data_IF_878336170885
#
_entry.id   IF_878336170885
#
_cell.length_a   1.000
_cell.length_b   1.000
_cell.length_c   1.000
_cell.angle_alpha   90.00
_cell.angle_beta   90.00
_cell.angle_gamma   90.00
#
_symmetry.space_group_name_H-M   'P 1'
#
loop_
_entity.id
_entity.type
_entity.pdbx_description
1 polymer ?
#
# COMPACT_ATOMS: atom_id res chain seq x y z
N UNK A 1 -18.81 34.24 53.50
CA UNK A 1 -19.95 32.52 53.16
C UNK A 1 -19.87 32.06 51.90
N UNK A 2 -19.22 33.02 50.39
CA UNK A 2 -19.48 32.42 49.30
C UNK A 2 -18.04 31.63 49.05
N UNK A 3 -16.92 31.81 49.58
CA UNK A 3 -15.81 30.45 49.39
C UNK A 3 -16.23 29.11 49.29
N UNK A 4 -17.31 28.66 50.55
CA UNK A 4 -16.81 27.73 50.58
C UNK A 4 -18.02 26.83 49.85
N UNK A 5 -18.75 27.24 49.15
CA UNK A 5 -19.82 26.92 48.17
C UNK A 5 -19.02 25.96 46.79
N UNK A 6 -17.46 26.56 46.66
CA UNK A 6 -16.86 26.07 45.56
C UNK A 6 -15.97 25.01 45.94
N UNK A 7 -15.45 24.59 46.99
CA UNK A 7 -14.45 23.92 47.46
C UNK A 7 -15.03 22.15 47.34
N UNK A 8 -16.45 21.67 47.49
CA UNK A 8 -16.70 20.21 46.83
C UNK A 8 -16.22 20.36 44.94
N UNK A 9 -16.91 21.65 44.46
CA UNK A 9 -16.39 21.76 42.91
C UNK A 9 -14.82 20.98 42.59
N UNK A 10 -13.82 21.73 43.55
CA UNK A 10 -12.79 21.75 43.07
C UNK A 10 -12.32 20.48 43.54
N UNK A 11 -12.76 19.79 44.53
CA UNK A 11 -12.26 18.72 44.79
C UNK A 11 -12.93 17.57 43.99
N UNK A 12 -14.09 17.89 43.52
CA UNK A 12 -14.67 16.81 41.92
C UNK A 12 -13.79 16.93 41.07
N UNK A 13 -12.86 18.45 40.69
CA UNK A 13 -11.97 17.63 39.66
C UNK A 13 -10.93 16.87 39.96
N UNK A 14 -10.18 16.94 41.42
CA UNK A 14 -9.36 16.13 41.76
C UNK A 14 -9.40 14.70 41.20
N UNK A 15 -10.55 13.99 41.04
CA UNK A 15 -11.50 12.82 40.76
C UNK A 15 -11.35 12.93 39.30
N UNK A 16 -10.90 13.95 38.35
CA UNK A 16 -11.09 13.80 36.86
C UNK A 16 -9.71 13.55 36.32
N UNK A 17 -8.58 13.37 37.26
CA UNK A 17 -6.65 13.03 36.84
C UNK A 17 -7.36 11.31 36.79
N UNK A 18 -7.65 11.08 35.48
CA UNK A 18 -7.34 9.57 35.58
C UNK A 18 -6.18 9.49 34.96
N UNK A 19 -5.04 8.72 35.96
CA UNK A 19 -4.03 8.39 35.73
C UNK A 19 -4.12 7.16 35.11
N UNK A 20 -3.99 7.15 33.19
CA UNK A 20 -3.51 6.28 32.57
C UNK A 20 -2.44 5.63 33.57
N UNK A 21 -2.56 4.12 33.69
CA UNK A 21 -1.46 3.74 33.35
C UNK A 21 -1.41 2.66 32.38
N UNK A 22 -0.06 3.34 31.96
CA UNK A 22 0.38 2.69 30.48
C UNK A 22 1.18 0.96 31.27
N UNK A 23 0.64 0.13 30.99
CA UNK A 23 0.88 -0.99 30.90
C UNK A 23 1.62 -1.61 29.27
N UNK A 24 2.74 -1.43 29.85
CA UNK A 24 3.72 -1.97 28.92
C UNK A 24 4.19 -3.20 29.45
N UNK A 25 3.63 -4.29 28.62
CA UNK A 25 3.82 -5.44 28.61
C UNK A 25 4.87 -5.67 28.09
N UNK A 26 5.97 -6.62 28.66
CA UNK A 26 7.28 -7.17 28.06
C UNK A 26 6.72 -7.98 26.94
N UNK A 27 7.18 -7.23 25.46
CA UNK A 27 6.72 -8.09 24.60
C UNK A 27 7.99 -9.06 24.14
N UNK A 28 8.62 -10.26 23.39
CA UNK A 28 9.31 -10.93 22.82
C UNK A 28 9.40 -10.06 21.44
N UNK A 29 10.13 -9.17 21.14
CA UNK A 29 10.14 -9.12 19.79
C UNK A 29 10.95 -10.12 18.63
N UNK A 30 10.15 -10.38 18.11
CA UNK A 30 11.10 -11.18 16.83
C UNK A 30 12.10 -10.53 16.28
N UNK A 31 12.94 -11.32 15.59
CA UNK A 31 14.40 -11.32 14.96
C UNK A 31 13.74 -9.89 13.73
N UNK A 32 14.37 -9.10 13.45
CA UNK A 32 13.85 -8.04 12.29
C UNK A 32 13.92 -8.97 11.13
N UNK A 33 12.89 -9.11 10.48
CA UNK A 33 13.07 -9.61 8.46
C UNK A 33 13.01 -8.95 7.59
N UNK A 34 13.47 -8.99 6.74
CA UNK A 34 14.07 -7.98 5.42
C UNK A 34 12.45 -7.63 4.80
N UNK A 35 12.11 -6.62 4.67
CA UNK A 35 11.15 -6.06 3.66
C UNK A 35 11.22 -5.50 2.44
N UNK A 36 10.53 -6.28 1.43
CA UNK A 36 10.80 -5.41 0.14
C UNK A 36 9.85 -5.19 -0.61
N UNK A 37 9.62 -3.88 -0.63
CA UNK A 37 9.03 -3.02 -1.55
C UNK A 37 9.11 -2.82 -2.98
N UNK A 38 8.77 -4.00 -3.59
CA UNK A 38 9.48 -4.04 -5.32
C UNK A 38 8.09 -3.44 -6.26
N UNK A 39 7.15 -2.19 -5.88
CA UNK A 39 6.29 -2.19 -6.66
C UNK A 39 6.47 -1.55 -8.18
N UNK A 40 6.66 -1.89 -9.52
CA UNK A 40 7.41 -1.56 -10.55
C UNK A 40 5.86 -0.74 -11.36
N UNK A 41 5.95 0.68 -10.93
CA UNK A 41 4.54 1.08 -11.74
C UNK A 41 5.08 2.11 -13.03
N UNK A 42 4.86 1.80 -13.88
CA UNK A 42 5.00 2.35 -14.93
C UNK A 42 3.58 3.15 -15.67
N UNK A 43 3.61 4.48 -15.58
CA UNK A 43 2.73 5.37 -15.77
C UNK A 43 2.26 5.98 -16.87
N UNK A 44 1.13 5.29 -17.61
CA UNK A 44 0.59 5.61 -19.23
C UNK A 44 0.95 6.87 -19.61
N UNK A 45 1.42 7.06 -21.00
CA UNK A 45 2.33 8.11 -21.59
C UNK A 45 3.59 8.18 -21.05
N UNK A 46 4.00 7.94 -20.20
CA UNK A 46 5.88 7.75 -20.20
C UNK A 46 6.42 6.69 -20.88
N UNK A 47 7.92 6.70 -20.83
CA UNK A 47 8.66 5.89 -21.18
C UNK A 47 8.77 5.12 -20.23
N UNK A 48 8.50 5.04 -19.00
CA UNK A 48 8.28 3.79 -17.37
C UNK A 48 9.83 3.84 -16.94
N UNK A 49 10.96 4.49 -17.28
CA UNK A 49 12.52 3.89 -17.23
C UNK A 49 12.79 3.92 -16.03
N UNK A 50 12.37 5.05 -14.99
CA UNK A 50 12.62 5.71 -13.85
C UNK A 50 11.48 4.51 -12.87
N UNK A 51 12.32 3.68 -12.36
CA UNK A 51 11.64 3.18 -11.25
C UNK A 51 12.45 2.92 -9.84
N UNK A 52 11.89 2.64 -8.82
CA UNK A 52 12.59 2.61 -7.55
C UNK A 52 11.92 1.15 -6.50
N UNK A 53 12.70 0.48 -5.64
CA UNK A 53 12.92 0.12 -4.75
C UNK A 53 12.97 0.33 -3.35
N UNK A 54 12.69 -0.03 -2.36
CA UNK A 54 12.42 0.38 -1.11
C UNK A 54 12.82 -0.98 -0.34
N UNK A 55 13.84 -1.21 0.39
CA UNK A 55 14.33 -2.06 1.44
C UNK A 55 14.37 -1.63 2.79
N UNK A 56 13.57 -2.61 3.79
CA UNK A 56 13.88 -2.12 5.15
C UNK A 56 13.67 -3.68 5.66
N UNK A 57 13.61 -3.28 7.33
CA UNK A 57 13.39 -4.28 8.26
C UNK A 57 12.29 -4.37 9.03
N UNK A 58 11.53 -5.11 9.45
CA UNK A 58 10.70 -5.59 10.70
C UNK A 58 11.32 -4.43 11.45
N UNK A 59 10.78 -3.76 12.61
CA UNK A 59 10.86 -3.57 13.68
C UNK A 59 9.69 -3.75 14.85
N UNK A 60 10.68 -3.33 16.19
CA UNK A 60 9.62 -4.02 17.66
C UNK A 60 7.97 -3.10 17.50
N UNK A 61 7.42 -3.91 17.90
CA UNK A 61 5.56 -3.33 18.04
C UNK A 61 5.56 -1.84 18.54
N UNK A 62 6.64 -1.86 19.72
CA UNK A 62 6.31 -0.39 20.33
C UNK A 62 7.17 1.05 19.22
N UNK A 63 7.89 0.49 18.30
CA UNK A 63 8.43 1.25 17.39
C UNK A 63 8.00 1.83 16.32
N UNK A 64 8.68 3.23 16.05
CA UNK A 64 7.47 3.89 14.80
C UNK A 64 8.99 4.26 13.85
N UNK A 65 9.78 3.30 14.18
CA UNK A 65 10.82 3.84 13.31
C UNK A 65 10.82 2.72 12.60
N UNK A 66 11.00 2.80 11.16
CA UNK A 66 11.02 1.70 9.99
C UNK A 66 12.86 1.43 9.52
N UNK A 67 13.25 0.90 9.83
CA UNK A 67 14.86 0.72 9.61
C UNK A 67 14.81 0.34 8.02
N UNK A 68 16.02 1.25 7.41
CA UNK A 68 16.22 1.21 6.39
C UNK A 68 17.46 0.16 6.22
N UNK A 69 17.35 -0.59 4.67
CA UNK A 69 18.28 -1.71 4.48
C UNK A 69 19.21 -0.67 3.74
N UNK A 70 20.70 -0.78 3.90
CA UNK A 70 21.46 -0.22 2.81
C UNK A 70 22.76 -1.66 2.34
N UNK A 71 23.44 -1.51 1.41
CA UNK A 71 24.36 -2.51 0.87
C UNK A 71 23.97 -3.48 -0.05
N UNK A 72 22.49 -3.60 -0.13
CA UNK A 72 22.22 -4.80 -0.76
C UNK A 72 22.32 -4.51 -2.49
N UNK A 73 22.53 -5.83 -3.18
CA UNK A 73 22.41 -5.47 -4.23
C UNK A 73 20.83 -5.94 -5.01
N UNK A 74 20.83 -5.10 -5.78
CA UNK A 74 19.37 -5.25 -6.36
C UNK A 74 19.72 -4.99 -7.98
N UNK A 75 18.35 -6.25 -8.49
CA UNK A 75 18.50 -6.49 -10.01
C UNK A 75 16.90 -7.00 -10.44
N UNK A 76 16.78 -6.61 -11.49
CA UNK A 76 15.58 -6.67 -12.58
C UNK A 76 16.06 -7.10 -13.32
N UNK A 77 15.96 -8.84 -14.12
CA UNK A 77 16.06 -9.25 -15.28
C UNK A 77 14.65 -9.81 -16.19
N UNK A 78 14.78 -9.43 -17.66
CA UNK A 78 13.70 -9.61 -18.29
C UNK A 78 13.97 -11.16 -19.12
N UNK A 79 13.06 -10.74 -20.08
CA UNK A 79 13.10 -12.27 -20.61
C UNK A 79 14.19 -12.63 -21.86
N UNK A 80 14.65 -11.54 -21.89
CA UNK A 80 15.88 -11.44 -22.93
C UNK A 80 17.00 -11.42 -22.51
N UNK A 81 17.24 -11.78 -20.79
CA UNK A 81 18.23 -11.55 -20.48
C UNK A 81 19.02 -9.62 -20.22
N UNK A 82 18.20 -9.17 -20.44
CA UNK A 82 18.72 -7.95 -20.18
C UNK A 82 18.62 -7.59 -18.53
N UNK A 83 19.65 -6.83 -18.27
CA UNK A 83 19.61 -7.28 -16.52
C UNK A 83 19.37 -5.21 -16.16
N UNK A 84 18.57 -4.67 -15.33
CA UNK A 84 18.39 -3.71 -14.63
C UNK A 84 18.97 -3.47 -13.53
N UNK A 85 20.13 -2.56 -13.33
CA UNK A 85 20.71 -2.47 -11.64
C UNK A 85 19.76 -1.44 -11.23
N UNK A 86 19.64 -1.52 -10.13
CA UNK A 86 18.94 -0.99 -8.94
C UNK A 86 19.86 -0.24 -7.83
N UNK A 87 20.55 0.99 -8.59
CA UNK A 87 21.67 1.87 -7.98
C UNK A 87 21.05 2.40 -6.13
N UNK A 88 21.47 1.90 -4.67
CA UNK A 88 20.92 2.46 -3.56
C UNK A 88 21.43 4.06 -3.50
N UNK A 89 20.73 4.48 -2.75
CA UNK A 89 20.36 5.80 -2.95
C UNK A 89 20.92 6.10 -1.31
N UNK A 90 22.22 6.60 -0.85
CA UNK A 90 22.70 5.82 0.18
C UNK A 90 21.96 6.51 1.89
N UNK A 91 21.89 5.35 2.71
CA UNK A 91 21.48 5.61 4.23
C UNK A 91 19.77 6.22 4.00
N UNK A 92 18.93 5.59 2.52
CA UNK A 92 17.12 5.76 2.24
C UNK A 92 16.72 4.41 2.59
N UNK A 93 17.35 3.63 2.11
CA UNK A 93 16.60 2.52 1.78
C UNK A 93 16.19 2.17 0.58
N UNK A 94 16.12 3.28 -0.64
CA UNK A 94 15.95 3.27 -1.23
C UNK A 94 16.72 3.07 -2.95
N UNK A 95 16.47 2.34 -3.57
CA UNK A 95 17.17 1.40 -4.67
C UNK A 95 16.58 2.19 -6.30
N UNK A 96 17.29 2.93 -7.26
CA UNK A 96 16.74 3.37 -7.90
C UNK A 96 17.12 2.74 -9.52
N UNK A 97 16.36 3.02 -10.35
CA UNK A 97 16.96 2.37 -11.51
C UNK A 97 16.30 3.64 -12.85
N UNK A 98 16.80 3.96 -13.68
CA UNK A 98 16.45 5.00 -14.97
C UNK A 98 16.77 4.69 -16.20
N UNK A 99 16.79 3.29 -16.17
CA UNK A 99 16.57 2.66 -17.73
C UNK A 99 16.21 1.01 -17.84
N UNK A 100 15.13 1.14 -16.84
CA UNK A 100 14.32 0.43 -17.29
C UNK A 100 13.32 0.20 -18.34
N UNK A 101 12.89 -0.99 -19.10
CA UNK A 101 12.33 -0.93 -20.21
C UNK A 101 11.10 -1.63 -19.76
N UNK A 102 9.95 -1.12 -19.61
CA UNK A 102 8.79 -2.19 -19.04
C UNK A 102 8.18 -2.43 -20.13
N UNK A 103 7.63 -3.69 -20.52
CA UNK A 103 7.27 -4.20 -21.44
C UNK A 103 5.69 -5.00 -21.03
N UNK A 104 4.43 -4.62 -21.94
CA UNK A 104 3.28 -5.25 -21.38
C UNK A 104 3.35 -6.87 -21.43
N UNK A 105 2.88 -7.24 -20.66
CA UNK A 105 3.02 -9.03 -20.69
C UNK A 105 3.84 -9.48 -21.16
N UNK A 106 5.57 -9.15 -20.42
CA UNK A 106 6.54 -9.26 -20.28
C UNK A 106 6.71 -10.02 -18.84
N UNK A 107 7.44 -11.23 -18.54
CA UNK A 107 7.99 -11.51 -17.00
C UNK A 107 9.34 -10.63 -17.07
N UNK A 108 9.07 -10.70 -15.56
CA UNK A 108 10.60 -10.44 -15.08
C UNK A 108 10.86 -11.05 -14.14
N UNK A 109 12.08 -11.07 -13.63
CA UNK A 109 12.52 -11.62 -12.37
C UNK A 109 13.55 -10.85 -11.78
N UNK A 110 13.27 -10.24 -10.19
CA UNK A 110 13.89 -9.94 -9.55
C UNK A 110 14.63 -10.89 -8.72
N UNK A 111 16.25 -10.09 -8.19
CA UNK A 111 17.23 -10.67 -7.46
C UNK A 111 17.42 -9.37 -6.39
N UNK A 112 17.60 -9.94 -5.10
CA UNK A 112 18.01 -9.25 -4.35
C UNK A 112 18.52 -10.10 -3.23
N UNK A 113 20.28 -9.35 -3.28
CA UNK A 113 21.48 -9.79 -2.32
C UNK A 113 21.73 -9.22 -1.35
N UNK A 114 21.57 -9.85 -0.02
CA UNK A 114 21.70 -9.13 1.17
C UNK A 114 22.08 -10.07 1.93
N UNK A 115 22.98 -9.44 3.29
CA UNK A 115 23.60 -10.33 3.98
C UNK A 115 23.93 -11.59 3.93
N UNK A 116 24.30 -11.93 2.85
CA UNK A 116 25.31 -12.65 1.60
C UNK A 116 23.54 -14.12 1.53
N UNK A 117 22.49 -13.58 1.89
CA UNK A 117 21.30 -14.44 1.24
C UNK A 117 20.96 -13.76 -0.13
N UNK A 118 20.49 -14.74 -0.77
CA UNK A 118 19.53 -14.78 -2.22
C UNK A 118 18.27 -14.56 -2.08
N UNK A 119 17.43 -13.69 -2.43
CA UNK A 119 15.86 -13.36 -2.29
C UNK A 119 15.85 -13.20 -4.02
N UNK A 120 14.52 -14.13 -4.44
CA UNK A 120 14.27 -14.00 -6.17
C UNK A 120 12.39 -13.90 -5.31
N UNK A 121 11.57 -13.29 -7.01
CA UNK A 121 10.51 -13.33 -7.28
C UNK A 121 10.26 -13.12 -8.51
N UNK A 122 9.11 -13.88 -8.97
CA UNK A 122 8.41 -13.21 -10.81
C UNK A 122 7.49 -12.80 -10.84
N UNK A 123 7.36 -11.76 -11.78
CA UNK A 123 6.15 -10.86 -12.21
C UNK A 123 5.88 -10.95 -13.54
N UNK A 124 4.83 -10.76 -14.21
CA UNK A 124 4.38 -10.35 -15.34
C UNK A 124 3.46 -9.04 -15.65
N UNK A 125 4.08 -8.39 -16.10
CA UNK A 125 3.90 -6.77 -16.74
C UNK A 125 2.31 -6.50 -16.91
N UNK A 126 1.18 -6.06 -16.39
CA UNK A 126 -0.08 -5.92 -16.60
C UNK A 126 -0.31 -4.23 -17.15
N UNK A 127 -0.69 -4.48 -18.19
CA UNK A 127 -1.67 -3.10 -18.69
C UNK A 127 -2.77 -2.85 -17.63
N UNK A 128 -3.11 -1.50 -17.96
CA UNK A 128 -4.19 -1.22 -17.32
C UNK A 128 -5.15 -0.40 -18.44
N UNK A 129 -6.70 -0.34 -18.23
CA UNK A 129 -7.00 0.84 -19.26
C UNK A 129 -7.31 2.10 -18.40
N UNK A 130 -7.25 3.06 -19.27
CA UNK A 130 -7.60 4.96 -19.06
C UNK A 130 -8.95 4.60 -17.93
N UNK A 131 -8.82 5.87 -16.69
CA UNK A 131 -9.82 5.73 -15.90
C UNK A 131 -11.03 6.30 -17.52
N UNK A 132 -12.41 6.72 -17.49
CA UNK A 132 -12.72 7.40 -18.47
C UNK A 132 -13.64 8.67 -18.06
N UNK A 133 -13.82 8.25 -17.05
CA UNK A 133 -14.56 9.74 -15.90
C UNK A 133 -14.66 9.56 -14.47
N UNK A 134 -14.49 10.78 -14.32
CA UNK A 134 -14.38 11.25 -12.33
C UNK A 134 -16.00 11.94 -12.32
N UNK A 135 -16.75 11.66 -11.79
CA UNK A 135 -17.60 11.87 -11.19
C UNK A 135 -18.21 12.21 -9.68
N UNK A 136 -18.45 13.43 -9.00
CA UNK A 136 -18.97 13.73 -8.01
C UNK A 136 -20.16 13.65 -7.39
N UNK A 137 -20.76 13.29 -6.90
CA UNK A 137 -22.03 13.33 -5.60
C UNK A 137 -21.76 13.98 -4.54
N UNK A 138 -22.61 14.68 -3.91
CA UNK A 138 -22.50 15.39 -2.93
C UNK A 138 -23.30 14.93 -1.88
N UNK A 139 -24.40 13.81 -2.35
CA UNK A 139 -25.09 13.08 -1.54
C UNK A 139 -25.20 11.84 -1.36
N UNK A 140 -23.50 11.80 -1.17
CA UNK A 140 -23.18 10.28 -1.06
C UNK A 140 -22.67 9.89 0.44
N UNK A 141 -22.19 8.70 0.12
CA UNK A 141 -21.11 8.31 1.64
C UNK A 141 -22.21 7.31 2.20
N UNK A 142 -21.77 6.78 3.78
CA UNK A 142 -22.63 6.03 4.21
C UNK A 142 -23.91 7.16 4.71
N UNK A 143 -23.37 8.05 5.20
CA UNK A 143 -24.81 8.90 5.50
C UNK A 143 -25.68 10.31 4.71
N UNK A 144 -25.62 9.48 3.45
CA UNK A 144 -26.14 10.35 1.96
C UNK A 144 -25.96 11.67 1.99
N UNK A 145 -24.90 12.09 2.58
CA UNK A 145 -24.79 13.60 3.07
C UNK A 145 -22.81 13.74 2.39
N UNK A 146 -22.24 12.97 2.26
CA UNK A 146 -21.17 13.10 2.31
C UNK A 146 -20.62 13.16 0.89
N UNK A 147 -19.41 14.36 0.34
CA UNK A 147 -19.03 14.04 -0.89
C UNK A 147 -18.18 12.70 -1.39
N UNK A 148 -18.66 12.05 -2.47
CA UNK A 148 -18.38 11.15 -3.08
C UNK A 148 -17.79 11.23 -4.13
N UNK A 149 -16.44 10.52 -4.57
CA UNK A 149 -16.04 10.16 -6.05
C UNK A 149 -16.46 8.96 -6.46
N UNK A 150 -16.69 8.93 -7.67
CA UNK A 150 -17.16 7.74 -8.76
C UNK A 150 -15.96 7.96 -9.62
N UNK A 151 -14.97 7.13 -9.83
CA UNK A 151 -13.85 6.55 -10.93
C UNK A 151 -14.62 5.70 -11.70
N UNK A 152 -14.59 5.96 -12.84
CA UNK A 152 -15.25 4.73 -14.21
C UNK A 152 -14.05 4.64 -15.27
N UNK A 153 -14.43 3.35 -15.49
CA UNK A 153 -13.48 3.21 -17.01
C UNK A 153 -13.78 1.84 -17.71
N UNK A 154 -13.54 1.13 -18.93
CA UNK A 154 -14.03 0.39 -19.48
C UNK A 154 -12.94 -0.79 -19.67
N UNK A 155 -13.05 -1.94 -19.03
CA UNK A 155 -12.83 -3.18 -18.91
C UNK A 155 -12.84 -3.59 -20.13
N UNK A 156 -12.00 -4.73 -20.63
CA UNK A 156 -12.04 -5.30 -22.04
C UNK A 156 -12.51 -6.57 -21.72
N UNK A 157 -12.80 -7.34 -22.93
CA UNK A 157 -13.23 -8.63 -22.64
C UNK A 157 -12.99 -9.88 -22.59
N UNK A 158 -11.96 -9.74 -21.92
CA UNK A 158 -10.87 -10.66 -21.26
C UNK A 158 -10.75 -10.76 -19.71
N UNK A 159 -9.55 -11.54 -19.10
CA UNK A 159 -10.13 -11.44 -17.52
C UNK A 159 -8.92 -10.73 -17.10
N UNK A 160 -9.10 -9.50 -16.14
CA UNK A 160 -8.18 -8.65 -15.84
C UNK A 160 -8.70 -8.32 -14.47
N UNK A 161 -7.90 -7.95 -13.74
CA UNK A 161 -7.67 -7.36 -12.25
C UNK A 161 -6.91 -6.02 -12.00
N UNK A 162 -7.99 -5.37 -11.25
CA UNK A 162 -7.37 -4.15 -11.21
C UNK A 162 -7.14 -3.49 -9.87
N UNK A 163 -6.72 -3.05 -9.24
CA UNK A 163 -6.47 -1.98 -8.16
C UNK A 163 -6.67 -0.36 -8.03
N UNK A 164 -7.05 0.43 -7.44
CA UNK A 164 -7.04 1.83 -7.14
C UNK A 164 -6.74 2.10 -6.03
N UNK A 165 -5.74 3.18 -6.16
CA UNK A 165 -5.63 4.14 -4.63
C UNK A 165 -6.07 5.19 -4.72
N UNK A 166 -6.35 5.62 -3.69
CA UNK A 166 -7.19 6.89 -3.60
C UNK A 166 -6.28 7.41 -2.56
N UNK A 167 -5.50 8.35 -2.65
CA UNK A 167 -5.11 9.27 -1.76
C UNK A 167 -5.07 10.84 -1.76
N UNK A 168 -5.98 11.51 -0.85
CA UNK A 168 -6.31 12.77 -0.54
C UNK A 168 -5.56 13.52 0.29
N UNK A 169 -5.39 14.80 0.37
CA UNK A 169 -3.96 15.61 0.61
C UNK A 169 -3.93 15.19 1.95
N UNK A 170 -4.98 14.89 2.93
CA UNK A 170 -4.90 14.54 4.40
C UNK A 170 -4.87 13.51 4.98
N UNK A 171 -4.74 12.12 3.95
CA UNK A 171 -4.03 11.25 4.30
C UNK A 171 -2.72 10.97 4.90
N UNK A 172 -2.11 10.49 5.73
CA UNK A 172 -1.35 9.57 5.84
C UNK A 172 -0.32 8.45 5.14
N UNK A 173 -1.45 7.74 5.21
CA UNK A 173 -1.63 6.41 4.03
C UNK A 173 -2.42 6.50 2.86
N UNK A 174 -2.18 6.08 1.17
CA UNK A 174 -3.02 5.56 0.90
C UNK A 174 -4.50 4.85 1.10
N UNK A 175 -5.53 4.82 0.67
CA UNK A 175 -6.62 3.90 0.89
C UNK A 175 -6.75 3.17 -1.08
N UNK A 176 -6.83 1.61 -0.28
CA UNK A 176 -6.67 0.99 -1.45
C UNK A 176 -7.75 -0.38 -1.80
N UNK A 177 -8.46 -0.53 -3.08
CA UNK A 177 -9.37 -1.50 -3.16
C UNK A 177 -8.96 -1.74 -4.25
N UNK A 178 -9.67 -3.43 -4.62
CA UNK A 178 -9.40 -4.11 -5.74
C UNK A 178 -10.35 -4.67 -5.98
N UNK A 179 -10.78 -5.38 -7.39
CA UNK A 179 -11.77 -5.61 -8.16
C UNK A 179 -11.49 -6.56 -9.08
N UNK A 180 -11.58 -7.87 -8.96
CA UNK A 180 -11.64 -9.06 -10.16
C UNK A 180 -12.72 -9.14 -11.25
N UNK A 181 -12.82 -9.20 -12.14
CA UNK A 181 -14.31 -9.40 -13.38
C UNK A 181 -14.03 -10.62 -13.77
N UNK A 182 -13.89 -11.84 -13.22
CA UNK A 182 -14.05 -13.01 -13.48
C UNK A 182 -15.52 -13.17 -13.92
N UNK A 183 -16.70 -12.67 -13.56
CA UNK A 183 -18.17 -13.04 -14.06
C UNK A 183 -19.06 -11.55 -14.65
N UNK A 184 -17.62 -10.42 -14.93
CA UNK A 184 -18.08 -9.08 -15.05
C UNK A 184 -17.62 -8.31 -16.64
N UNK A 185 -16.13 -9.50 -17.20
CA UNK A 185 -15.70 -8.83 -18.52
C UNK A 185 -16.26 -7.74 -19.64
N UNK A 186 -15.72 -7.07 -20.16
CA UNK A 186 -16.65 -6.17 -20.76
C UNK A 186 -17.15 -5.16 -20.31
N UNK A 187 -17.61 -4.88 -19.05
CA UNK A 187 -18.59 -4.49 -18.45
C UNK A 187 -17.94 -3.33 -18.72
N UNK A 188 -18.64 -1.35 -18.02
CA UNK A 188 -18.10 -0.92 -17.49
C UNK A 188 -17.90 -0.80 -16.47
N UNK A 189 -17.16 -0.80 -15.67
CA UNK A 189 -16.63 -0.59 -14.09
C UNK A 189 -16.50 0.63 -13.45
N UNK A 190 -16.48 0.79 -12.07
CA UNK A 190 -16.38 2.03 -11.31
C UNK A 190 -16.22 1.61 -9.91
N UNK A 191 -14.67 2.45 -9.63
CA UNK A 191 -14.55 2.86 -7.88
C UNK A 191 -15.47 3.76 -7.67
N UNK A 192 -15.73 3.95 -6.13
CA UNK A 192 -16.17 4.49 -5.16
C UNK A 192 -15.46 4.70 -4.06
N UNK A 193 -15.11 6.26 -4.10
CA UNK A 193 -14.63 6.95 -2.74
C UNK A 193 -15.10 7.84 -1.82
N UNK A 194 -15.36 7.86 -0.55
CA UNK A 194 -16.02 8.53 0.07
C UNK A 194 -15.17 8.84 1.49
N UNK A 195 -15.30 9.88 2.11
CA UNK A 195 -14.92 10.11 3.89
C UNK A 195 -15.33 11.10 3.92
N UNK A 196 -15.61 11.19 5.44
CA UNK A 196 -16.49 12.73 6.24
C UNK A 196 -15.62 13.45 6.13
N UNK A 197 -14.24 13.41 5.61
CA UNK A 197 -12.91 14.58 5.82
C UNK A 197 -12.78 15.22 4.45
N UNK A 198 -13.59 14.55 3.67
CA UNK A 198 -13.65 15.29 2.01
C UNK A 198 -14.65 16.12 2.28
N UNK A 199 -13.89 17.69 1.65
CA UNK A 199 -14.54 18.57 1.95
C UNK A 199 -14.11 19.72 0.33
N UNK A 200 -14.95 20.51 0.11
CA UNK A 200 -14.79 21.56 -1.29
C UNK A 200 -12.89 21.38 -1.30
N UNK A 201 -12.61 21.94 -2.44
CA UNK A 201 -10.72 21.90 -2.38
C UNK A 201 -9.85 20.96 -2.16
N UNK A 202 -10.05 19.91 -1.17
CA UNK A 202 -9.51 18.81 -1.06
C UNK A 202 -9.10 18.12 -2.50
N UNK A 203 -7.63 17.89 -2.36
CA UNK A 203 -6.53 17.13 -3.52
C UNK A 203 -6.82 15.66 -3.75
N UNK A 204 -7.34 14.83 -4.54
CA UNK A 204 -6.83 12.95 -4.24
C UNK A 204 -6.42 13.10 -5.49
N UNK A 205 -4.91 12.41 -5.05
CA UNK A 205 -4.23 12.06 -5.58
C UNK A 205 -4.79 10.48 -6.19
N UNK A 206 -5.64 9.96 -7.63
CA UNK A 206 -5.93 8.92 -8.25
C UNK A 206 -4.95 7.69 -8.97
N UNK A 207 -4.50 6.44 -8.37
CA UNK A 207 -3.85 6.00 -9.25
C UNK A 207 -4.80 4.75 -9.67
N UNK A 208 -4.99 4.53 -10.88
CA UNK A 208 -5.64 3.13 -11.46
C UNK A 208 -4.32 1.82 -12.04
N UNK A 209 -4.55 0.78 -11.29
CA UNK A 209 -3.53 0.04 -11.82
C UNK A 209 -4.14 -1.58 -12.70
N UNK A 210 -3.61 -1.55 -13.31
CA UNK A 210 -3.76 -2.75 -14.31
C UNK A 210 -2.86 -3.98 -13.15
N UNK A 211 -3.08 -5.19 -12.49
CA UNK A 211 -2.83 -6.14 -11.40
C UNK A 211 -2.83 -6.96 -11.98
N UNK A 212 -1.32 -8.69 -11.66
CA UNK A 212 -1.91 -9.58 -11.95
C UNK A 212 -2.42 -10.03 -10.74
N UNK A 213 -3.32 -11.35 -11.28
CA UNK A 213 -4.11 -12.41 -9.99
C UNK A 213 -3.30 -12.50 -9.02
N UNK A 214 -2.34 -13.00 -8.82
CA UNK A 214 -1.07 -13.36 -7.75
C UNK A 214 -1.49 -12.21 -6.88
N UNK A 215 -0.94 -10.91 -7.53
CA UNK A 215 -0.91 -8.97 -6.79
C UNK A 215 -2.48 -9.38 -6.53
N UNK A 216 -3.46 -9.15 -6.80
CA UNK A 216 -4.80 -9.22 -6.14
C UNK A 216 -5.18 -10.22 -5.07
N UNK A 217 -4.98 -10.98 -5.28
CA UNK A 217 -4.93 -11.66 -3.87
C UNK A 217 -4.15 -11.39 -2.87
N UNK A 218 -2.90 -11.50 -2.93
CA UNK A 218 -1.88 -10.87 -2.30
C UNK A 218 -2.73 -9.43 -1.46
N UNK A 219 -3.09 -8.31 -2.25
CA UNK A 219 -3.60 -7.07 -1.67
C UNK A 219 -5.07 -7.33 -1.07
N UNK A 220 -5.50 -8.21 -1.19
CA UNK A 220 -7.27 -8.89 -1.17
C UNK A 220 -7.05 -9.35 0.37
N UNK A 221 -6.16 -9.73 0.70
CA UNK A 221 -5.70 -10.39 1.76
C UNK A 221 -4.95 -9.28 2.81
N UNK A 222 -3.89 -8.54 2.58
CA UNK A 222 -3.68 -7.20 2.87
C UNK A 222 -4.50 -6.35 3.77
N UNK A 223 -5.38 -6.01 2.65
CA UNK A 223 -6.40 -4.88 2.62
C UNK A 223 -7.66 -5.73 4.01
N UNK A 224 -7.46 -6.85 4.10
CA UNK A 224 -8.51 -7.36 4.50
C UNK A 224 -7.84 -7.47 6.28
N UNK A 225 -6.89 -7.54 6.37
CA UNK A 225 -6.04 -7.88 7.31
C UNK A 225 -5.88 -5.96 8.09
N UNK A 226 -5.88 -5.19 7.27
CA UNK A 226 -5.46 -3.37 7.28
C UNK A 226 -6.64 -3.18 7.53
N UNK A 227 -7.86 -3.68 7.05
CA UNK A 227 -9.08 -3.05 7.27
C UNK A 227 -9.40 -3.74 9.02
N UNK A 228 -9.50 -5.16 9.02
CA UNK A 228 -9.71 -5.64 10.47
C UNK A 228 -9.16 -4.75 11.57
N UNK A 229 -7.50 -4.16 11.48
CA UNK A 229 -7.20 -3.14 12.34
C UNK A 229 -7.48 -2.33 12.71
N UNK A 230 -8.95 -1.55 12.39
CA UNK A 230 -9.62 -0.58 11.95
C UNK A 230 -10.68 -0.45 12.99
N UNK A 231 -11.08 -1.71 13.49
CA UNK A 231 -11.92 -1.95 14.47
C UNK A 231 -11.10 -2.56 15.92
N UNK A 232 -10.52 -2.70 16.55
CA UNK A 232 -9.88 -3.16 17.69
C UNK A 232 -10.57 -3.70 18.69
N UNK A 233 -11.49 -4.81 18.67
CA UNK A 233 -11.60 -5.56 19.44
C UNK A 233 -10.39 -6.03 20.50
N UNK A 234 -10.07 -5.84 21.51
CA UNK A 234 -9.05 -6.69 22.09
C UNK A 234 -8.93 -8.08 22.31
N UNK A 235 -9.38 -8.74 21.89
CA UNK A 235 -9.54 -10.02 21.57
C UNK A 235 -9.67 -10.67 20.05
N UNK A 236 -9.35 -9.78 19.25
CA UNK A 236 -8.74 -9.57 17.35
C UNK A 236 -7.62 -10.75 17.51
N UNK A 237 -7.62 -12.29 17.22
CA UNK A 237 -6.39 -12.96 17.05
C UNK A 237 -5.50 -12.28 16.06
N UNK A 238 -4.51 -12.10 16.20
CA UNK A 238 -3.36 -11.63 15.80
C UNK A 238 -3.57 -11.70 14.46
N UNK A 239 -3.18 -10.80 13.42
CA UNK A 239 -3.14 -10.69 12.02
C UNK A 239 -2.34 -11.54 11.57
N UNK A 240 -2.72 -12.55 10.79
CA UNK A 240 -1.89 -13.69 9.88
C UNK A 240 -0.59 -13.11 9.13
N UNK A 241 0.27 -13.37 8.99
CA UNK A 241 1.26 -13.17 8.42
C UNK A 241 1.11 -13.20 6.91
N UNK A 242 0.84 -11.88 6.14
CA UNK A 242 0.89 -12.25 4.85
C UNK A 242 1.77 -12.01 4.06
N UNK A 243 2.32 -13.05 3.24
CA UNK A 243 4.00 -13.56 2.65
C UNK A 243 3.30 -13.21 0.79
N UNK A 244 3.99 -12.44 0.48
CA UNK A 244 3.93 -12.18 -0.97
C UNK A 244 4.91 -13.02 -1.86
N UNK A 245 5.41 -12.82 -2.97
CA UNK A 245 6.08 -13.50 -3.87
C UNK A 245 7.72 -14.00 -4.41
N UNK A 246 8.13 -13.00 -2.86
CA UNK A 246 9.20 -12.97 -3.29
C UNK A 246 9.79 -14.31 -1.67
N UNK A 247 10.61 -15.26 -2.49
CA UNK A 247 11.44 -16.34 -2.01
C UNK A 247 13.26 -16.34 -1.56
N UNK A 248 13.06 -16.92 -0.39
CA UNK A 248 14.87 -16.76 -0.36
C UNK A 248 15.39 -17.98 -0.58
N UNK A 249 16.20 -18.14 -1.72
CA UNK A 249 16.71 -18.80 -2.27
C UNK A 249 18.24 -19.91 -1.16
N UNK A 250 18.72 -19.16 -0.50
CA UNK A 250 19.55 -19.76 0.77
C UNK A 250 18.93 -20.41 1.66
N UNK A 251 18.07 -19.28 2.29
CA UNK A 251 17.14 -20.00 3.69
C UNK A 251 16.08 -19.62 3.63
N UNK A 252 15.16 -20.69 3.55
CA UNK A 252 13.52 -20.53 2.90
C UNK A 252 12.72 -20.28 4.46
N UNK A 253 13.72 -20.48 5.96
CA UNK A 253 13.04 -19.56 7.11
C UNK A 253 13.23 -18.37 7.60
N UNK A 254 14.22 -17.73 6.71
CA UNK A 254 14.31 -16.38 6.62
C UNK A 254 13.95 -15.87 5.45
N UNK A 255 12.71 -15.91 5.06
CA UNK A 255 11.89 -15.30 4.15
C UNK A 255 11.72 -13.81 4.43
N UNK A 256 11.41 -13.19 3.49
CA UNK A 256 11.12 -11.52 3.00
C UNK A 256 9.83 -11.73 3.36
N UNK A 257 9.42 -10.22 3.65
CA UNK A 257 7.91 -9.42 3.77
C UNK A 257 8.28 -8.67 2.31
N UNK A 258 6.85 -8.52 2.03
CA UNK A 258 6.93 -7.27 0.95
C UNK A 258 6.39 -7.80 -0.57
N UNK A 259 6.19 -7.73 -1.59
CA UNK A 259 5.61 -7.89 -2.45
C UNK A 259 7.04 -7.70 -4.18
N UNK A 260 7.17 -8.41 -4.85
CA UNK A 260 7.38 -7.75 -6.46
C UNK A 260 6.54 -7.90 -7.46
N UNK A 261 5.89 -6.55 -7.66
CA UNK A 261 4.74 -6.26 -8.46
C UNK A 261 5.14 -5.20 -9.81
N UNK A 262 4.60 -5.52 -10.91
CA UNK A 262 4.86 -4.99 -12.21
C UNK A 262 3.56 -4.67 -12.56
N UNK A 263 3.18 -3.51 -12.55
CA UNK A 263 1.80 -2.38 -12.87
C UNK A 263 1.74 -1.48 -14.28
N UNK A 264 1.26 -1.31 -15.26
CA UNK A 264 0.93 0.07 -15.86
C UNK A 264 -0.12 0.72 -14.82
N UNK A 265 0.05 1.68 -14.55
CA UNK A 265 -0.75 2.25 -13.93
C UNK A 265 -1.29 3.84 -15.13
N UNK A 266 -2.49 4.15 -14.37
CA UNK A 266 -3.21 5.50 -15.02
C UNK A 266 -3.40 6.53 -13.94
N UNK A 267 -2.97 7.99 -13.52
CA UNK A 267 -3.04 8.80 -12.59
C UNK A 267 -3.70 9.82 -12.79
N UNK A 268 -4.53 10.62 -12.03
CA UNK A 268 -5.04 11.64 -12.32
C UNK A 268 -5.12 12.31 -10.75
N UNK A 269 -5.16 13.64 -11.02
CA UNK A 269 -5.37 14.41 -9.29
C UNK A 269 -6.71 14.88 -10.23
N UNK A 270 -7.69 14.69 -8.60
CA UNK A 270 -8.88 15.16 -8.59
C UNK A 270 -9.01 16.31 -7.39
N UNK A 271 -9.71 17.42 -7.65
CA UNK A 271 -10.46 18.23 -6.37
C UNK A 271 -11.80 18.28 -6.39
N UNK A 272 -12.34 17.93 -5.17
CA UNK A 272 -13.63 18.27 -4.68
C UNK A 272 -14.17 20.04 -5.14
N UNK A 273 -15.01 19.80 -5.72
CA UNK A 273 -15.79 20.71 -6.30
C UNK A 273 -16.54 21.52 -5.68
#
# INVERSE_FOLDING_TARGET
MKIIKYIPLVIALFFLVSCEEVINVDLNTAPPRLVIDAAINWRKGTNGSSQKIILSTTTGFYSNVIPKVSGATVSIKNSKNVNYIFTEIPNTGEYRCTNFQPIIYETYVLTVVYNGETYTASETMQSVTPMYAIQQDQNGGFSGKDYQIKVTFDDPPVKNFYMVQFFPDFYKSPSYQVIGDEFTNGNRKSWSFSDEDLKQGTKIAITHYGISEAYYNYMNKLISVAGSSDGGSPFQTPPATVRGNIVNQTNIDNYALGYFSLNEVDFKNYVIE
#
